data_IF_172889900710
#
_entry.id   IF_172889900710
#
_cell.length_a   1.000
_cell.length_b   1.000
_cell.length_c   1.000
_cell.angle_alpha   90.00
_cell.angle_beta   90.00
_cell.angle_gamma   90.00
#
_symmetry.space_group_name_H-M   'P 1'
#
loop_
_entity.id
_entity.type
_entity.pdbx_description
1 polymer ?
#
# COMPACT_ATOMS: atom_id res chain seq x y z
N UNK A 1 21.65 16.56 -19.04
CA UNK A 1 21.01 15.57 -19.30
C UNK A 1 19.74 15.37 -17.91
N UNK A 2 18.91 14.47 -17.96
CA UNK A 2 17.52 13.89 -16.48
C UNK A 2 18.57 13.00 -16.13
N UNK A 3 19.21 13.46 -14.72
CA UNK A 3 19.60 12.26 -14.34
C UNK A 3 18.40 11.11 -13.56
N UNK A 4 18.29 10.21 -14.44
CA UNK A 4 17.55 8.97 -14.13
C UNK A 4 17.72 8.64 -12.69
N UNK A 5 18.86 8.44 -12.08
CA UNK A 5 19.11 7.89 -11.01
C UNK A 5 18.92 8.15 -9.97
N UNK A 6 19.03 9.70 -10.12
CA UNK A 6 18.40 10.71 -9.00
C UNK A 6 16.75 10.37 -8.85
N UNK A 7 16.28 10.39 -10.01
CA UNK A 7 14.41 10.43 -10.36
C UNK A 7 14.26 8.72 -9.59
N UNK A 8 14.78 8.06 -10.24
CA UNK A 8 14.38 6.64 -9.41
C UNK A 8 15.12 6.27 -7.90
N UNK A 9 15.55 7.17 -7.34
CA UNK A 9 15.72 7.18 -6.37
C UNK A 9 14.57 8.12 -5.41
N UNK A 10 14.16 9.12 -5.79
CA UNK A 10 13.12 9.83 -5.71
C UNK A 10 11.66 9.02 -5.52
N UNK A 11 11.59 8.65 -6.82
CA UNK A 11 10.75 7.29 -6.70
C UNK A 11 10.27 6.30 -5.79
N UNK A 12 11.34 5.97 -5.60
CA UNK A 12 11.67 4.36 -4.25
C UNK A 12 11.58 5.65 -2.97
N UNK A 13 11.45 6.94 -2.41
CA UNK A 13 11.34 7.28 -1.50
C UNK A 13 9.89 7.79 -1.34
N UNK A 14 9.15 8.24 -2.54
CA UNK A 14 7.37 8.65 -1.92
C UNK A 14 6.97 6.80 -2.57
N UNK A 15 7.28 5.85 -2.32
CA UNK A 15 6.84 4.72 -2.68
C UNK A 15 6.91 4.29 -1.19
N UNK A 16 7.96 4.51 -0.38
CA UNK A 16 8.36 4.26 0.77
C UNK A 16 7.73 5.12 1.89
N UNK A 17 7.27 6.56 1.59
CA UNK A 17 6.67 6.90 2.40
C UNK A 17 4.97 7.32 2.22
N UNK A 18 4.71 6.56 0.69
CA UNK A 18 3.51 5.84 0.74
C UNK A 18 2.59 4.81 1.28
N UNK A 19 4.24 4.12 1.76
CA UNK A 19 3.90 2.79 2.94
C UNK A 19 3.67 2.95 3.57
N UNK A 20 4.45 4.39 4.46
CA UNK A 20 4.31 4.59 5.87
C UNK A 20 3.12 5.29 5.80
N UNK A 21 2.62 6.28 5.38
CA UNK A 21 1.55 6.66 5.38
C UNK A 21 0.26 5.83 5.40
N UNK A 22 0.13 4.80 4.45
CA UNK A 22 -0.86 3.87 4.75
C UNK A 22 -0.73 3.03 5.94
N UNK A 23 0.42 2.23 6.02
CA UNK A 23 0.60 1.88 7.48
C UNK A 23 0.12 2.55 8.38
N UNK A 24 0.12 3.80 8.80
CA UNK A 24 -0.29 4.79 9.91
C UNK A 24 -1.35 4.82 9.95
N UNK A 25 -2.56 4.93 9.25
CA UNK A 25 -3.78 5.49 8.64
C UNK A 25 -4.50 3.91 8.82
N UNK A 26 -4.20 2.45 8.20
CA UNK A 26 -4.87 1.42 8.35
C UNK A 26 -5.05 1.11 9.82
N UNK A 27 -3.91 1.15 10.47
CA UNK A 27 -3.23 0.64 12.17
C UNK A 27 -4.55 1.67 12.80
N UNK A 28 -4.35 2.60 12.65
CA UNK A 28 -5.35 3.51 13.60
C UNK A 28 -6.87 3.02 13.05
N UNK A 29 -7.17 2.93 11.88
CA UNK A 29 -8.74 3.06 11.55
C UNK A 29 -8.88 1.22 11.66
N UNK A 30 -8.01 0.53 11.78
CA UNK A 30 -8.55 -1.42 11.94
C UNK A 30 -7.87 -1.57 13.40
N UNK A 31 -7.28 -0.99 13.81
CA UNK A 31 -6.83 -1.44 15.01
C UNK A 31 -6.52 -3.08 15.22
N UNK A 32 -7.12 -3.68 16.30
CA UNK A 32 -7.57 -5.00 16.89
C UNK A 32 -7.45 -5.92 15.62
N UNK A 33 -8.49 -5.30 14.61
CA UNK A 33 -9.02 -5.90 13.78
C UNK A 33 -7.52 -6.08 12.43
N UNK A 34 -6.44 -5.55 12.15
CA UNK A 34 -5.19 -5.34 11.93
C UNK A 34 -4.64 -6.82 12.08
N UNK A 35 -4.61 -7.89 11.31
CA UNK A 35 -3.94 -9.00 12.09
C UNK A 35 -2.13 -8.90 11.11
N UNK A 36 -2.18 -8.70 9.74
CA UNK A 36 -1.07 -8.10 9.32
C UNK A 36 -1.14 -7.33 7.53
N UNK A 37 0.25 -7.03 7.75
CA UNK A 37 -0.20 -6.36 6.04
C UNK A 37 1.23 -6.31 5.67
N UNK A 38 1.57 -6.13 4.71
CA UNK A 38 2.38 -6.07 3.39
C UNK A 38 2.34 -5.53 2.44
N UNK A 39 3.19 -5.41 1.39
CA UNK A 39 3.47 -4.93 0.39
C UNK A 39 4.23 -5.58 -0.23
N UNK A 40 3.79 -5.77 -1.92
CA UNK A 40 4.53 -6.78 -2.83
C UNK A 40 4.29 -5.90 -4.09
N UNK A 41 4.80 -6.52 -4.99
CA UNK A 41 4.64 -6.14 -6.81
C UNK A 41 5.83 -5.28 -6.78
N UNK A 42 5.83 -4.44 -8.21
CA UNK A 42 6.69 -3.29 -8.81
C UNK A 42 7.47 -2.17 -7.65
N UNK A 43 6.57 -2.01 -6.54
CA UNK A 43 6.96 -1.21 -5.81
C UNK A 43 7.97 -1.45 -4.40
N UNK A 44 8.17 -2.61 -4.39
CA UNK A 44 9.22 -2.76 -3.17
C UNK A 44 10.08 -4.27 -3.73
N UNK A 45 10.03 -4.87 -4.98
CA UNK A 45 10.90 -5.64 -5.11
C UNK A 45 12.24 -4.91 -5.70
N UNK A 46 13.19 -5.34 -5.84
CA UNK A 46 14.71 -4.85 -6.21
C UNK A 46 14.42 -4.17 -8.08
N UNK A 47 15.08 -2.77 -7.88
CA UNK A 47 14.69 -2.16 -9.35
C UNK A 47 16.07 -2.02 -9.86
N UNK A 48 16.26 -2.89 -11.21
CA UNK A 48 18.04 -3.39 -11.79
C UNK A 48 17.65 -2.19 -12.75
N UNK A 49 16.65 -1.61 -13.10
CA UNK A 49 16.63 -1.29 -13.79
C UNK A 49 15.22 -0.01 -13.96
N UNK A 50 15.25 1.46 -15.02
CA UNK A 50 14.43 2.42 -14.37
C UNK A 50 12.36 1.92 -14.78
N UNK A 51 12.50 0.81 -15.70
CA UNK A 51 10.95 -0.05 -16.32
C UNK A 51 10.63 -0.61 -15.01
N UNK A 52 11.22 -1.04 -13.60
CA UNK A 52 10.92 -2.30 -12.37
C UNK A 52 9.99 -1.54 -11.87
N UNK A 53 9.98 0.07 -12.13
CA UNK A 53 8.81 1.00 -11.74
C UNK A 53 8.50 2.17 -12.29
N UNK A 54 7.79 2.68 -12.99
CA UNK A 54 7.15 3.67 -13.84
C UNK A 54 5.80 4.17 -12.89
N UNK A 55 6.71 5.72 -12.13
CA UNK A 55 5.36 6.28 -11.53
C UNK A 55 3.71 6.22 -11.90
N UNK A 56 3.86 6.59 -13.48
CA UNK A 56 2.38 7.04 -13.58
C UNK A 56 1.58 5.40 -13.62
N UNK A 57 2.91 4.56 -14.28
CA UNK A 57 1.80 3.09 -14.52
C UNK A 57 1.96 1.86 -13.30
N UNK A 58 2.58 1.81 -12.27
CA UNK A 58 3.06 1.14 -11.50
C UNK A 58 2.07 1.79 -9.98
N UNK A 59 1.38 0.78 -9.76
CA UNK A 59 0.93 0.40 -8.06
C UNK A 59 2.02 -0.34 -7.24
N UNK A 60 1.21 0.57 -5.72
CA UNK A 60 1.65 0.07 -4.39
C UNK A 60 0.93 -0.80 -3.70
N UNK A 61 0.99 -2.22 -4.43
CA UNK A 61 0.03 -3.21 -4.09
C UNK A 61 0.31 -3.63 -2.25
N UNK A 62 -0.64 -2.99 -1.26
CA UNK A 62 -0.44 -3.43 -0.16
C UNK A 62 -1.87 -4.30 0.10
N UNK A 63 -1.71 -5.19 0.97
CA UNK A 63 -2.45 -6.90 1.01
C UNK A 63 -1.87 -6.44 2.48
N UNK A 64 -3.81 -6.43 3.02
CA UNK A 64 -4.03 -6.76 4.73
C UNK A 64 -4.98 -8.00 4.86
N UNK A 65 -4.62 -8.37 5.87
CA UNK A 65 -5.44 -9.70 6.60
C UNK A 65 -6.20 -8.96 7.52
N UNK A 66 -7.61 -9.14 7.92
CA UNK A 66 -8.46 -8.79 9.14
C UNK A 66 -7.73 -10.36 9.93
N UNK A 67 -8.52 -9.99 11.13
CA UNK A 67 -8.56 -11.43 12.34
C UNK A 67 -10.28 -11.61 12.09
N UNK A 68 -11.00 -10.92 11.59
CA UNK A 68 -12.77 -10.83 11.10
C UNK A 68 -12.97 -11.19 9.45
N UNK A 69 -14.15 -11.45 9.45
CA UNK A 69 -14.79 -11.46 8.10
C UNK A 69 -15.62 -10.25 7.78
N UNK A 70 -15.94 -9.77 8.62
CA UNK A 70 -16.19 -7.99 8.64
C UNK A 70 -16.22 -7.44 7.06
N UNK A 71 -15.25 -7.24 6.59
CA UNK A 71 -14.70 -6.69 5.56
C UNK A 71 -13.95 -5.45 6.28
N UNK A 72 -13.71 -4.66 5.24
CA UNK A 72 -12.98 -2.99 5.46
C UNK A 72 -13.80 -2.25 6.08
N UNK A 73 -15.24 -2.01 5.56
CA UNK A 73 -16.15 -1.04 6.25
C UNK A 73 -17.18 -1.81 7.08
N UNK A 74 -17.18 -3.03 7.61
CA UNK A 74 -18.01 -3.56 8.47
C UNK A 74 -18.95 -2.73 9.20
N UNK A 75 -18.65 -1.38 9.89
CA UNK A 75 -19.08 -0.96 10.88
C UNK A 75 -19.45 0.90 10.58
N UNK A 76 -19.41 0.82 9.23
CA UNK A 76 -19.47 2.20 8.24
C UNK A 76 -21.25 2.36 7.63
N UNK A 77 -21.57 3.47 8.23
CA UNK A 77 -23.24 3.73 7.64
C UNK A 77 -22.66 4.03 6.04
N UNK A 78 -22.12 4.87 5.80
CA UNK A 78 -21.59 5.28 4.41
C UNK A 78 -20.30 4.94 3.54
N UNK A 79 -20.27 3.64 3.75
CA UNK A 79 -18.77 3.12 2.97
C UNK A 79 -18.21 3.94 1.51
N UNK A 80 -19.21 4.65 0.59
CA UNK A 80 -18.74 5.41 -0.37
C UNK A 80 -17.74 6.62 0.02
N UNK A 81 -18.81 7.64 0.86
CA UNK A 81 -18.32 8.80 1.60
C UNK A 81 -17.08 8.68 2.38
N UNK A 82 -16.78 7.56 3.31
CA UNK A 82 -16.17 7.26 3.98
C UNK A 82 -14.40 7.23 3.23
N UNK A 83 -14.57 6.05 2.23
CA UNK A 83 -13.94 5.80 1.28
C UNK A 83 -12.94 7.06 0.81
N UNK A 84 -14.04 7.99 0.40
CA UNK A 84 -13.29 9.44 -0.62
C UNK A 84 -12.64 9.69 1.13
N UNK A 85 -12.95 10.30 2.55
CA UNK A 85 -12.31 10.65 3.30
C UNK A 85 -10.81 10.19 3.52
N UNK A 86 -11.10 8.89 3.49
CA UNK A 86 -10.37 7.83 3.74
C UNK A 86 -9.14 7.94 3.10
N UNK A 87 -9.18 8.17 1.67
CA UNK A 87 -7.70 8.72 0.28
C UNK A 87 -7.70 10.37 0.75
N UNK A 88 -8.29 10.97 1.44
CA UNK A 88 -7.90 11.96 1.42
C UNK A 88 -7.62 12.18 2.81
N UNK A 89 -7.82 11.76 3.52
CA UNK A 89 -6.52 11.43 4.68
C UNK A 89 -5.68 11.08 4.36
N UNK A 90 -5.39 9.86 3.71
CA UNK A 90 -3.95 9.22 2.74
C UNK A 90 -2.91 10.50 2.30
N UNK A 91 -3.83 10.72 1.17
CA UNK A 91 -3.19 11.70 0.56
C UNK A 91 -2.33 13.30 1.14
N UNK A 92 -3.11 13.69 2.47
CA UNK A 92 -2.99 14.34 3.39
C UNK A 92 -1.62 13.76 4.29
N UNK A 93 -1.83 13.21 4.96
CA UNK A 93 -1.10 12.26 5.77
C UNK A 93 0.46 12.06 4.81
N UNK A 94 0.61 11.53 3.48
CA UNK A 94 1.69 11.54 2.27
C UNK A 94 2.53 12.94 2.29
N UNK A 95 1.57 14.10 2.06
CA UNK A 95 2.22 15.30 1.91
C UNK A 95 2.58 16.08 2.87
N UNK A 96 2.36 15.59 4.23
CA UNK A 96 2.94 15.96 5.67
C UNK A 96 3.70 15.20 5.44
N UNK A 97 4.45 13.67 4.74
CA UNK A 97 5.70 13.10 5.21
C UNK A 97 6.47 13.64 4.00
N UNK A 98 6.21 14.27 2.81
CA UNK A 98 6.42 14.27 1.98
C UNK A 98 6.18 15.79 1.26
N UNK A 99 6.41 16.70 1.33
CA UNK A 99 5.67 18.12 0.66
C UNK A 99 5.76 17.77 -0.44
N UNK A 100 7.21 17.66 -1.00
CA UNK A 100 7.61 17.86 -2.34
C UNK A 100 8.11 16.51 -3.19
N UNK A 101 7.06 16.11 -3.21
CA UNK A 101 7.14 14.49 -4.05
C UNK A 101 7.62 14.45 -5.15
N UNK A 102 8.11 13.67 -5.96
CA UNK A 102 8.30 13.69 -7.50
C UNK A 102 6.87 13.31 -7.56
N UNK A 103 6.25 12.26 -6.92
CA UNK A 103 5.21 11.66 -7.75
C UNK A 103 4.34 11.20 -6.60
N UNK A 104 2.88 11.09 -6.96
CA UNK A 104 2.00 10.50 -5.27
C UNK A 104 1.88 9.08 -5.75
N UNK A 105 2.10 8.09 -5.04
CA UNK A 105 2.35 6.59 -5.83
C UNK A 105 0.74 6.52 -6.01
N UNK A 106 0.36 5.27 -6.73
CA UNK A 106 -1.09 5.10 -7.03
C UNK A 106 -1.20 3.86 -6.01
N UNK A 107 -2.14 3.65 -5.50
CA UNK A 107 -2.26 2.43 -4.31
C UNK A 107 -3.43 2.08 -4.21
N UNK A 108 -3.06 0.82 -3.97
CA UNK A 108 -3.91 -0.71 -4.23
C UNK A 108 -4.03 -1.53 -3.23
N UNK A 109 -5.30 -1.49 -2.27
CA UNK A 109 -5.60 -2.17 -0.99
C UNK A 109 -6.21 -3.23 -1.21
N UNK A 110 -5.71 -4.58 -1.06
CA UNK A 110 -6.32 -5.66 -1.02
C UNK A 110 -6.33 -6.60 -0.26
N UNK A 111 -7.64 -6.86 0.76
CA UNK A 111 -8.29 -7.83 1.99
C UNK A 111 -8.06 -8.96 1.48
N UNK A 112 -6.92 -9.78 1.87
CA UNK A 112 -6.98 -11.10 2.08
C UNK A 112 -7.51 -12.49 2.25
N UNK A 113 -8.81 -11.23 3.35
CA UNK A 113 -9.45 -12.72 3.61
C UNK A 113 -10.73 -13.41 2.60
N UNK A 114 -11.32 -12.45 1.70
CA UNK A 114 -11.73 -12.65 0.44
C UNK A 114 -10.75 -13.75 -0.59
N UNK A 115 -9.86 -13.34 -0.47
CA UNK A 115 -8.87 -13.72 -1.50
C UNK A 115 -8.14 -15.04 -1.41
N UNK A 116 -7.89 -15.28 -0.03
CA UNK A 116 -7.50 -16.38 0.65
C UNK A 116 -8.84 -17.78 0.49
N UNK A 117 -10.27 -17.09 0.30
CA UNK A 117 -10.87 -18.05 0.35
C UNK A 117 -11.18 -18.73 -1.51
N UNK A 118 -10.46 -17.80 -2.64
CA UNK A 118 -10.19 -18.42 -3.83
C UNK A 118 -9.49 -19.36 -4.45
N UNK A 119 -10.17 -20.55 -4.94
CA UNK A 119 -9.49 -22.04 -5.28
C UNK A 119 -8.02 -21.36 -5.91
N UNK A 120 -8.40 -20.24 -6.55
CA UNK A 120 -6.65 -19.66 -7.83
C UNK A 120 -6.26 -18.75 -7.31
N UNK A 121 -6.42 -18.55 -5.60
CA UNK A 121 -5.51 -17.59 -5.09
C UNK A 121 -3.90 -18.72 -4.98
N UNK A 122 -2.69 -17.91 -5.31
CA UNK A 122 -1.52 -18.33 -5.25
C UNK A 122 -1.03 -17.67 -4.01
N UNK A 123 -0.69 -17.60 -3.04
CA UNK A 123 -0.02 -16.28 -1.75
C UNK A 123 1.28 -16.17 -2.27
N UNK A 124 1.76 -14.92 -2.25
CA UNK A 124 3.19 -14.67 -3.01
C UNK A 124 4.48 -15.09 -1.58
N UNK A 125 5.14 -16.04 -2.04
CA UNK A 125 6.20 -16.28 -1.15
C UNK A 125 6.92 -15.19 -0.65
N UNK A 126 7.44 -15.34 0.85
CA UNK A 126 7.99 -14.61 2.10
C UNK A 126 9.22 -13.35 1.42
N UNK A 127 10.11 -14.24 0.69
CA UNK A 127 11.15 -13.36 0.00
C UNK A 127 10.72 -12.49 -1.35
N UNK A 128 9.18 -12.62 -1.26
CA UNK A 128 8.55 -11.13 -2.64
C UNK A 128 7.82 -10.18 -1.91
N UNK A 129 7.54 -10.18 -0.61
CA UNK A 129 7.02 -9.22 -0.08
C UNK A 129 8.07 -8.23 1.07
N UNK A 130 7.05 -7.19 1.41
CA UNK A 130 7.71 -6.36 2.31
C UNK A 130 6.79 -6.51 3.44
N UNK A 131 7.05 -7.10 4.34
CA UNK A 131 6.54 -7.14 5.96
C UNK A 131 6.16 -5.72 6.59
N UNK A 132 4.71 -5.16 6.74
CA UNK A 132 4.43 -3.67 7.35
C UNK A 132 4.37 -3.88 8.68
N UNK A 133 3.23 -4.66 8.91
CA UNK A 133 2.94 -5.19 10.25
C UNK A 133 2.52 -6.12 10.61
N UNK A 134 2.74 -7.24 11.83
CA UNK A 134 2.33 -8.62 11.87
C UNK A 134 3.23 -9.76 11.50
N UNK A 135 2.77 -11.06 11.06
CA UNK A 135 3.69 -11.67 10.26
C UNK A 135 2.62 -12.72 9.68
N UNK A 136 2.87 -12.59 8.37
CA UNK A 136 2.29 -13.46 7.35
C UNK A 136 2.22 -15.10 7.02
#
# INVERSE_FOLDING_TARGET
>A
MVDYAKLHKAARHDVRVCIQAWSEILRQFLGDRLDYMYAKGSAVKAWDSPIDYVPVLSDVDIHIRLTDDGGFFADVNDPFKFSMSFITEHEQRFYELEPEPLHFPRSQIVILNMVEKEEWYVPPRLDNITVIVGSP
#
